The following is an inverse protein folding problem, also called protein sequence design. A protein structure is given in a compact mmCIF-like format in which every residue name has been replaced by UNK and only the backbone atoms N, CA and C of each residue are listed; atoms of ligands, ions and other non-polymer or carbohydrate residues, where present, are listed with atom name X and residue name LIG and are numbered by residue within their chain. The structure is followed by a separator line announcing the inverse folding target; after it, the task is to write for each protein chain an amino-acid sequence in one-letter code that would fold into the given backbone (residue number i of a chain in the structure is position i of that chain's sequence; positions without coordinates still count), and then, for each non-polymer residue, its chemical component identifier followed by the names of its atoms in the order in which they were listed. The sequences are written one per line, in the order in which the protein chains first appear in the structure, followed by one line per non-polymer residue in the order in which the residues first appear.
data_IF_004169613359
#
_entry.id   IF_004169613359
#
_cell.length_a   1.000
_cell.length_b   1.000
_cell.length_c   1.000
_cell.angle_alpha   90.00
_cell.angle_beta   90.00
_cell.angle_gamma   90.00
#
_symmetry.space_group_name_H-M   'P 1'
#
loop_
_entity.id
_entity.type
_entity.pdbx_description
1 polymer ?
#
# COMPACT_ATOMS: atom_id res chain seq x y z
N UNK A 1 -63.97 -20.41 21.46
CA UNK A 1 -64.47 -19.08 21.22
C UNK A 1 -63.51 -18.29 22.56
N UNK A 2 -62.67 -18.63 22.49
CA UNK A 2 -61.50 -18.15 23.97
C UNK A 2 -59.91 -17.67 23.26
N UNK A 3 -60.08 -17.42 21.76
CA UNK A 3 -58.38 -16.75 21.29
C UNK A 3 -58.28 -15.68 21.06
N UNK A 4 -59.95 -14.83 20.85
CA UNK A 4 -60.23 -13.25 20.64
C UNK A 4 -59.52 -12.53 21.76
N UNK A 5 -59.99 -12.73 23.09
CA UNK A 5 -60.21 -11.85 24.46
C UNK A 5 -58.48 -11.49 24.64
N UNK A 6 -57.58 -12.01 24.36
CA UNK A 6 -56.05 -11.88 25.12
C UNK A 6 -55.39 -11.42 23.60
N UNK A 7 -56.41 -10.61 22.73
CA UNK A 7 -55.63 -10.08 21.53
C UNK A 7 -55.49 -8.20 21.85
N UNK A 8 -56.83 -8.22 22.67
CA UNK A 8 -56.64 -6.87 22.67
C UNK A 8 -56.57 -5.91 24.08
N UNK A 9 -55.61 -6.74 25.26
CA UNK A 9 -55.57 -6.51 26.22
C UNK A 9 -54.32 -5.26 26.10
N UNK A 10 -54.48 -3.88 26.48
CA UNK A 10 -53.41 -2.86 26.35
C UNK A 10 -51.94 -3.24 26.96
N UNK A 11 -51.84 -4.02 28.11
CA UNK A 11 -50.81 -4.37 29.14
C UNK A 11 -50.37 -5.32 28.07
N UNK A 12 -50.59 -6.33 27.72
CA UNK A 12 -49.84 -7.62 26.55
C UNK A 12 -49.41 -6.60 25.68
N UNK A 13 -49.76 -5.55 24.81
CA UNK A 13 -49.33 -4.48 24.05
C UNK A 13 -47.52 -3.97 24.90
N UNK A 14 -48.21 -2.99 25.39
CA UNK A 14 -46.94 -2.81 26.24
C UNK A 14 -46.24 -3.73 26.55
N UNK A 15 -45.85 -4.68 27.29
CA UNK A 15 -45.28 -5.41 27.80
C UNK A 15 -44.70 -6.09 26.21
N UNK A 16 -45.21 -6.46 25.29
CA UNK A 16 -45.07 -6.57 23.98
C UNK A 16 -43.52 -5.44 23.29
N UNK A 17 -44.44 -4.65 23.55
CA UNK A 17 -43.54 -3.35 23.32
C UNK A 17 -42.17 -3.24 23.92
N UNK A 18 -42.50 -3.46 25.30
CA UNK A 18 -41.04 -3.33 26.44
C UNK A 18 -40.17 -4.04 26.09
N UNK A 19 -40.70 -5.52 25.91
CA UNK A 19 -39.63 -6.29 25.11
C UNK A 19 -38.90 -6.32 24.24
N UNK A 20 -39.86 -5.63 23.74
CA UNK A 20 -39.22 -5.36 21.88
C UNK A 20 -38.60 -4.44 21.66
N UNK A 21 -38.84 -3.19 22.84
CA UNK A 21 -37.96 -2.04 23.01
C UNK A 21 -36.20 -2.65 24.12
N UNK A 22 -36.68 -3.42 25.01
CA UNK A 22 -35.67 -3.79 26.03
C UNK A 22 -34.70 -4.99 25.05
N UNK A 23 -34.92 -5.52 23.45
CA UNK A 23 -34.47 -6.48 22.48
C UNK A 23 -33.81 -5.35 22.03
N UNK A 24 -34.53 -4.38 21.48
CA UNK A 24 -33.85 -3.63 20.02
C UNK A 24 -32.71 -2.65 21.13
N UNK A 25 -32.97 -2.23 22.46
CA UNK A 25 -32.02 -1.37 23.13
C UNK A 25 -30.54 -2.30 23.21
N UNK A 26 -30.87 -3.03 23.39
CA UNK A 26 -29.90 -4.44 23.69
C UNK A 26 -29.41 -4.65 22.72
N UNK A 27 -29.83 -5.16 21.42
CA UNK A 27 -29.25 -4.66 20.52
C UNK A 27 -28.05 -3.76 19.65
N UNK A 28 -28.20 -2.56 20.48
CA UNK A 28 -27.46 -1.42 20.16
C UNK A 28 -27.01 -0.71 21.32
N UNK A 29 -26.58 -1.53 22.69
CA UNK A 29 -25.72 -1.48 23.45
C UNK A 29 -24.56 -2.25 23.13
N UNK A 30 -23.65 -1.29 22.51
CA UNK A 30 -22.05 -1.26 22.15
C UNK A 30 -21.38 -2.61 21.85
N UNK A 31 -21.56 -2.87 20.51
CA UNK A 31 -21.00 -3.38 19.56
C UNK A 31 -19.88 -2.97 19.15
N UNK A 32 -18.67 -4.03 20.01
CA UNK A 32 -17.24 -3.23 19.61
C UNK A 32 -16.86 -2.69 18.05
N UNK A 33 -17.12 -1.28 17.74
CA UNK A 33 -16.57 -0.93 15.89
C UNK A 33 -15.65 -1.53 15.35
N UNK A 34 -14.83 -2.37 16.48
CA UNK A 34 -13.80 -2.86 16.14
C UNK A 34 -12.83 -3.55 17.02
N UNK A 35 -11.88 -3.96 16.58
CA UNK A 35 -10.67 -4.09 17.18
C UNK A 35 -9.68 -4.14 17.16
N UNK A 36 -8.63 -4.65 18.49
CA UNK A 36 -6.82 -4.52 18.52
C UNK A 36 -6.39 -5.90 18.40
N UNK A 37 -5.36 -5.99 17.96
CA UNK A 37 -4.17 -7.11 17.66
C UNK A 37 -3.09 -6.65 17.79
N UNK A 38 -2.26 -7.73 18.45
CA UNK A 38 -1.13 -7.32 18.79
C UNK A 38 -0.37 -8.58 18.71
N UNK A 39 0.82 -9.44 17.97
CA UNK A 39 1.90 -9.97 17.44
C UNK A 39 3.16 -9.74 17.35
N UNK A 40 3.44 -10.89 16.37
CA UNK A 40 4.67 -10.70 15.86
C UNK A 40 4.11 -10.84 14.00
N UNK A 41 4.80 -10.16 13.56
CA UNK A 41 5.19 -10.54 11.87
C UNK A 41 6.82 -10.57 11.69
N UNK A 42 7.00 -11.39 10.89
CA UNK A 42 8.05 -12.20 10.12
C UNK A 42 8.34 -12.54 8.74
N UNK A 43 9.42 -11.91 7.99
CA UNK A 43 9.29 -11.70 6.43
C UNK A 43 10.86 -12.27 6.07
N UNK A 44 10.67 -13.83 5.49
CA UNK A 44 12.09 -14.43 4.96
C UNK A 44 12.12 -14.21 3.43
N UNK A 45 12.70 -14.03 2.79
CA UNK A 45 12.80 -14.43 1.10
C UNK A 45 14.64 -14.36 0.85
N UNK A 46 14.72 -14.35 -0.79
CA UNK A 46 15.89 -14.69 -0.66
C UNK A 46 16.49 -12.96 -1.18
N UNK A 47 17.80 -13.00 -1.32
CA UNK A 47 18.29 -11.46 -1.13
C UNK A 47 19.64 -11.40 0.04
N UNK A 48 20.25 -10.35 -0.01
CA UNK A 48 21.11 -9.87 1.03
C UNK A 48 20.29 -8.81 2.30
N UNK A 49 18.68 -9.06 1.93
CA UNK A 49 17.59 -8.38 2.84
C UNK A 49 17.69 -9.74 4.42
N UNK A 50 17.64 -8.79 5.58
CA UNK A 50 18.09 -9.90 6.51
C UNK A 50 16.55 -10.23 6.66
N UNK A 51 16.18 -11.52 7.71
CA UNK A 51 15.02 -11.75 8.32
C UNK A 51 14.79 -10.61 9.26
N UNK A 52 13.93 -10.43 8.66
CA UNK A 52 12.75 -9.23 9.24
C UNK A 52 11.67 -9.26 10.52
N UNK A 53 12.09 -9.06 11.22
CA UNK A 53 10.99 -9.55 12.77
C UNK A 53 10.55 -8.14 13.30
N UNK A 54 9.38 -8.42 12.95
CA UNK A 54 7.98 -6.92 14.00
C UNK A 54 7.38 -7.58 15.10
N UNK A 55 7.50 -6.73 16.30
CA UNK A 55 6.16 -6.82 16.72
C UNK A 55 5.47 -5.88 15.95
N UNK A 56 4.15 -6.23 16.24
CA UNK A 56 3.11 -4.77 15.45
C UNK A 56 2.32 -5.18 16.61
N UNK A 57 1.01 -3.85 16.73
CA UNK A 57 0.24 -3.50 17.06
C UNK A 57 -0.86 -2.96 16.43
N UNK A 58 -1.90 -3.22 16.17
CA UNK A 58 -3.09 -2.71 15.21
C UNK A 58 -4.33 -2.40 15.85
N UNK A 59 -4.77 -1.71 15.61
CA UNK A 59 -6.47 -1.00 15.43
C UNK A 59 -6.77 -0.99 14.69
N UNK A 60 -8.16 -1.97 14.20
CA UNK A 60 -9.01 -1.50 13.39
C UNK A 60 -10.37 -0.82 13.96
N UNK A 61 -11.09 0.42 13.64
CA UNK A 61 -12.08 1.12 14.40
C UNK A 61 -13.28 1.86 12.69
N UNK A 62 -14.35 0.96 12.63
CA UNK A 62 -14.93 1.30 11.59
C UNK A 62 -14.44 0.91 10.03
N UNK A 63 -13.89 2.06 9.75
CA UNK A 63 -13.38 1.78 8.45
C UNK A 63 -11.55 2.29 8.13
N UNK A 64 -11.21 2.59 9.60
CA UNK A 64 -10.10 3.51 9.86
C UNK A 64 -9.16 2.60 10.69
N UNK A 65 -7.63 2.51 10.44
CA UNK A 65 -7.00 1.40 11.04
C UNK A 65 -5.36 2.67 11.16
N UNK A 66 -4.62 1.75 12.34
CA UNK A 66 -3.27 2.65 12.76
C UNK A 66 -2.60 1.18 12.84
N UNK A 67 -1.61 1.01 12.69
CA UNK A 67 -0.04 -0.08 12.59
C UNK A 67 0.74 0.66 13.13
N UNK A 68 1.14 -0.06 14.11
CA UNK A 68 2.96 0.16 14.26
C UNK A 68 3.47 -1.34 14.55
N UNK A 69 4.82 -0.65 13.88
CA UNK A 69 5.62 -1.70 13.65
C UNK A 69 7.06 -1.70 14.99
N UNK A 70 7.27 -2.14 15.59
CA UNK A 70 8.90 -1.90 16.87
C UNK A 70 9.40 -3.73 16.46
N UNK A 71 10.87 -3.28 16.15
CA UNK A 71 11.68 -4.54 15.72
C UNK A 71 11.85 -5.59 16.88
N UNK A 72 11.60 -6.76 17.04
CA UNK A 72 12.41 -7.49 18.11
C UNK A 72 13.35 -8.06 18.28
N UNK A 73 14.56 -7.78 17.55
CA UNK A 73 15.48 -7.74 17.70
C UNK A 73 16.14 -7.05 16.90
N UNK A 74 17.29 -6.02 17.28
CA UNK A 74 18.48 -5.35 16.11
C UNK A 74 19.91 -5.66 16.70
N UNK A 75 21.01 -5.49 15.80
CA UNK A 75 22.16 -5.16 15.55
C UNK A 75 22.18 -3.63 14.38
N UNK A 76 21.58 -4.11 13.54
CA UNK A 76 21.80 -2.98 12.72
C UNK A 76 20.45 -2.40 11.73
N UNK A 77 19.29 -2.76 12.23
CA UNK A 77 18.68 -1.82 11.57
C UNK A 77 18.35 -0.52 11.84
N UNK A 78 18.23 0.44 10.79
CA UNK A 78 18.32 1.99 11.48
C UNK A 78 16.83 2.32 12.19
N UNK A 79 15.91 1.35 11.53
CA UNK A 79 14.20 2.07 11.87
C UNK A 79 13.99 1.41 13.17
N UNK A 80 13.48 2.59 14.23
CA UNK A 80 13.00 1.99 15.30
C UNK A 80 11.39 1.83 15.18
N UNK A 81 10.48 2.22 14.79
CA UNK A 81 9.39 2.56 14.97
C UNK A 81 8.84 2.39 13.21
N UNK A 82 7.91 1.83 12.67
CA UNK A 82 7.49 2.22 11.61
C UNK A 82 5.76 1.99 11.80
N UNK A 83 5.04 2.97 11.17
CA UNK A 83 3.70 3.28 11.46
C UNK A 83 2.99 3.89 10.32
N UNK A 84 1.72 3.37 10.37
CA UNK A 84 0.45 3.75 9.38
C UNK A 84 -0.63 3.43 9.66
N UNK A 85 -1.18 4.88 9.32
CA UNK A 85 -2.70 4.98 9.76
C UNK A 85 -3.52 5.37 8.58
N UNK A 86 -4.55 4.82 7.78
CA UNK A 86 -5.43 4.95 6.98
C UNK A 86 -6.82 5.52 7.45
N UNK A 87 -7.76 6.33 6.65
CA UNK A 87 -9.19 6.15 6.67
C UNK A 87 -9.85 5.55 6.00
N UNK A 88 -9.27 4.96 5.07
CA UNK A 88 -9.98 4.01 3.81
C UNK A 88 -9.66 4.97 2.58
N UNK A 89 -9.33 6.10 2.51
CA UNK A 89 -9.05 6.76 1.97
C UNK A 89 -7.47 7.20 1.03
N UNK A 90 -7.18 8.21 1.91
CA UNK A 90 -5.51 8.60 2.56
C UNK A 90 -4.92 7.52 3.56
N UNK A 91 -3.57 7.59 3.26
CA UNK A 91 -2.71 6.66 3.94
C UNK A 91 -1.62 7.61 4.53
N UNK A 92 -1.34 7.71 5.89
CA UNK A 92 -0.35 8.28 6.43
C UNK A 92 0.61 7.41 6.81
N UNK A 93 1.59 7.59 6.85
CA UNK A 93 2.52 6.37 6.78
C UNK A 93 4.25 7.23 7.30
N UNK A 94 4.60 6.62 8.34
CA UNK A 94 6.13 7.33 9.09
C UNK A 94 6.98 5.93 9.58
N UNK A 95 8.15 6.59 9.47
CA UNK A 95 9.18 5.47 9.66
C UNK A 95 10.40 6.74 10.62
N UNK A 96 10.49 6.13 11.72
CA UNK A 96 11.34 7.00 12.96
C UNK A 96 12.96 6.11 12.59
N UNK A 97 13.75 7.09 12.91
CA UNK A 97 15.18 6.45 12.63
C UNK A 97 16.20 6.24 14.03
N UNK A 98 16.92 5.50 14.47
CA UNK A 98 18.40 5.76 14.87
C UNK A 98 18.83 7.39 15.24
N UNK A 99 18.80 8.09 15.75
CA UNK A 99 18.91 9.83 15.70
C UNK A 99 17.80 10.11 15.67
N UNK A 100 16.57 9.95 15.71
CA UNK A 100 15.47 11.10 15.71
C UNK A 100 14.44 11.50 14.16
N UNK A 101 15.31 11.35 13.73
CA UNK A 101 15.13 11.35 12.58
C UNK A 101 14.04 11.07 11.75
N UNK A 102 12.77 11.52 11.07
CA UNK A 102 11.25 10.87 10.66
C UNK A 102 11.53 10.97 9.24
N UNK A 103 10.88 9.95 8.39
CA UNK A 103 10.25 10.07 7.50
C UNK A 103 8.66 10.06 6.85
N UNK A 104 8.51 11.10 6.57
CA UNK A 104 6.82 10.35 6.24
C UNK A 104 7.05 10.71 4.81
N UNK A 105 5.48 9.62 4.48
CA UNK A 105 4.94 10.10 3.41
C UNK A 105 3.42 9.73 3.43
N UNK A 106 2.49 10.08 2.75
CA UNK A 106 1.36 10.61 2.67
C UNK A 106 0.71 9.92 1.18
N UNK A 107 -0.32 9.54 0.75
CA UNK A 107 -0.56 8.58 -0.12
C UNK A 107 -1.86 8.80 -0.39
N UNK A 108 -2.26 8.95 -1.74
CA UNK A 108 -4.46 8.77 -2.28
C UNK A 108 -4.56 7.75 -2.26
N UNK A 109 -4.33 6.32 -1.23
CA UNK A 109 -4.36 5.39 -1.37
C UNK A 109 -4.92 4.83 0.58
N UNK A 110 -5.66 3.43 0.20
CA UNK A 110 -5.82 2.81 1.70
C UNK A 110 -4.80 1.91 2.09
N UNK A 111 -3.86 1.00 0.81
CA UNK A 111 -3.19 0.18 1.30
C UNK A 111 -1.47 0.29 1.33
N UNK A 112 -0.63 -0.41 2.48
CA UNK A 112 0.49 -0.25 2.46
C UNK A 112 1.34 -0.41 2.07
N UNK A 113 0.99 -0.38 0.63
CA UNK A 113 1.87 -1.40 -0.48
C UNK A 113 3.39 -1.37 -0.58
N UNK A 114 4.02 -0.64 -0.04
CA UNK A 114 5.28 -0.17 -0.20
C UNK A 114 6.06 -1.03 0.95
N UNK A 115 6.01 -1.53 1.80
CA UNK A 115 6.34 -2.74 2.85
C UNK A 115 5.58 -3.93 3.28
N UNK A 116 6.06 -4.84 3.20
CA UNK A 116 5.56 -6.08 2.66
C UNK A 116 4.75 -6.96 4.52
N UNK A 117 5.50 -5.96 5.17
CA UNK A 117 4.70 -6.22 6.65
C UNK A 117 3.62 -5.36 6.93
N UNK A 118 3.52 -4.31 6.24
CA UNK A 118 2.48 -3.59 6.72
C UNK A 118 1.61 -4.16 5.70
N UNK A 119 1.49 -4.51 4.15
CA UNK A 119 0.46 -4.71 3.26
C UNK A 119 0.28 -5.97 3.62
N UNK A 120 0.98 -7.13 4.32
CA UNK A 120 0.35 -8.32 4.98
C UNK A 120 -0.29 -8.06 5.89
N UNK A 121 0.01 -7.53 6.55
CA UNK A 121 -0.75 -6.93 7.84
C UNK A 121 -2.38 -6.13 7.56
N UNK A 122 -2.33 -5.42 6.23
CA UNK A 122 -3.42 -4.39 5.97
C UNK A 122 -3.94 -5.95 5.24
N UNK A 123 -3.24 -6.55 4.87
CA UNK A 123 -4.11 -7.70 4.29
C UNK A 123 -5.42 -8.75 4.97
N UNK A 124 -4.06 -9.04 6.08
CA UNK A 124 -4.96 -10.24 6.93
C UNK A 124 -6.02 -8.91 7.94
N UNK A 125 -5.74 -7.92 8.66
CA UNK A 125 -6.54 -7.23 9.08
C UNK A 125 -7.64 -5.69 8.42
N UNK A 126 -7.48 -5.41 7.67
CA UNK A 126 -7.90 -4.49 7.41
C UNK A 126 -9.07 -4.49 5.81
N UNK A 127 -8.33 -5.55 5.27
CA UNK A 127 -8.82 -5.36 3.41
C UNK A 127 -9.88 -5.85 3.61
N UNK A 128 -11.33 -6.58 4.35
CA UNK A 128 -12.39 -6.86 4.23
C UNK A 128 -13.43 -6.18 3.55
N UNK A 129 -13.19 -4.42 3.62
CA UNK A 129 -13.90 -3.41 3.06
C UNK A 129 -13.85 -2.84 1.95
N UNK A 130 -12.60 -2.85 1.53
CA UNK A 130 -11.92 -2.80 0.17
C UNK A 130 -12.22 -3.97 -1.00
N UNK A 131 -11.73 -5.43 -0.13
CA UNK A 131 -12.28 -6.42 -0.92
C UNK A 131 -13.79 -6.71 -1.33
N UNK A 132 -14.63 -6.21 -0.37
CA UNK A 132 -16.41 -6.16 -0.56
C UNK A 132 -16.82 -5.07 -1.42
N UNK A 133 -15.60 -4.13 -1.72
CA UNK A 133 -16.33 -3.03 -2.72
C UNK A 133 -15.23 -2.92 -4.10
N UNK A 134 -14.55 -3.85 -4.42
CA UNK A 134 -13.38 -3.76 -5.43
C UNK A 134 -13.33 -5.00 -6.11
N UNK A 135 -14.00 -4.60 -7.48
CA UNK A 135 -13.96 -5.76 -8.41
C UNK A 135 -12.63 -6.29 -8.68
N UNK A 136 -12.38 -8.25 -9.08
CA UNK A 136 -11.74 -9.24 -8.51
C UNK A 136 -10.59 -8.43 -9.86
N UNK A 137 -10.55 -7.87 -10.56
CA UNK A 137 -9.69 -7.59 -11.79
C UNK A 137 -8.74 -6.28 -11.09
N UNK A 138 -9.12 -5.51 -10.52
CA UNK A 138 -9.35 -3.52 -10.17
C UNK A 138 -7.92 -3.52 -8.64
N UNK A 139 -7.51 -4.63 -8.06
CA UNK A 139 -7.05 -4.88 -6.70
C UNK A 139 -5.37 -4.15 -6.78
N UNK A 140 -4.95 -3.18 -6.35
CA UNK A 140 -3.63 -2.93 -6.11
C UNK A 140 -2.86 -4.32 -5.15
N UNK A 141 -1.76 -4.14 -5.52
CA UNK A 141 -1.14 -5.42 -4.78
C UNK A 141 -0.66 -5.20 -3.19
N UNK A 142 -0.74 -6.07 -2.62
CA UNK A 142 -0.37 -5.41 -0.92
C UNK A 142 0.94 -5.48 -0.81
N UNK A 143 2.06 -5.88 -2.06
CA UNK A 143 3.22 -5.78 -1.93
C UNK A 143 3.75 -5.80 -3.11
N UNK A 144 3.85 -4.52 -3.56
CA UNK A 144 4.47 -3.87 -4.76
C UNK A 144 5.58 -4.15 -5.25
N UNK A 145 6.69 -4.13 -4.48
CA UNK A 145 7.76 -3.85 -5.08
C UNK A 145 8.52 -5.66 -5.39
N UNK A 146 8.11 -6.37 -4.91
CA UNK A 146 8.64 -7.96 -4.60
C UNK A 146 7.60 -8.47 -6.06
N UNK A 147 6.36 -8.38 -6.57
CA UNK A 147 5.32 -8.44 -7.34
C UNK A 147 6.12 -8.06 -8.95
N UNK A 148 6.78 -6.97 -8.55
CA UNK A 148 6.93 -6.38 -10.00
C UNK A 148 8.78 -6.38 -10.45
N UNK A 149 9.00 -5.72 -9.07
CA UNK A 149 10.43 -5.93 -9.14
C UNK A 149 11.60 -6.47 -9.24
N UNK A 150 11.09 -8.05 -8.88
CA UNK A 150 12.56 -8.88 -8.76
C UNK A 150 13.43 -8.42 -7.75
N UNK A 151 13.45 -7.26 -6.89
CA UNK A 151 14.30 -6.60 -5.77
C UNK A 151 13.34 -5.53 -5.40
N UNK A 152 13.70 -5.21 -4.14
CA UNK A 152 13.27 -3.70 -3.49
C UNK A 152 13.55 -2.60 -4.73
N UNK A 153 12.74 -2.87 -5.41
CA UNK A 153 13.02 -1.24 -6.69
C UNK A 153 13.03 -0.04 -6.10
N UNK A 154 13.92 0.54 -5.09
CA UNK A 154 13.58 1.44 -4.01
C UNK A 154 13.27 3.27 -5.35
N UNK A 155 12.36 2.99 -5.44
CA UNK A 155 11.94 4.37 -6.14
C UNK A 155 11.11 4.12 -7.71
N UNK A 156 10.88 2.66 -8.30
CA UNK A 156 10.37 2.52 -9.83
C UNK A 156 9.16 2.85 -9.49
N UNK A 157 8.22 2.43 -8.75
CA UNK A 157 7.09 2.44 -8.04
C UNK A 157 6.69 4.25 -7.83
N UNK A 158 6.08 5.01 -8.61
CA UNK A 158 6.04 6.65 -8.15
C UNK A 158 4.57 5.64 -7.58
N UNK A 159 4.84 6.39 -5.87
CA UNK A 159 3.65 6.43 -5.16
C UNK A 159 2.74 7.02 -6.02
N UNK A 160 1.77 6.08 -6.65
CA UNK A 160 0.58 6.61 -7.86
C UNK A 160 0.85 6.01 -9.13
N UNK A 161 1.45 4.94 -8.59
CA UNK A 161 1.38 3.42 -10.34
C UNK A 161 0.88 2.28 -9.97
N UNK A 162 -0.48 2.51 -9.98
CA UNK A 162 -1.30 1.33 -9.48
C UNK A 162 -1.14 0.15 -10.61
N UNK A 163 -0.02 -0.59 -10.38
CA UNK A 163 -0.30 -2.11 -10.96
C UNK A 163 -1.46 -3.06 -10.51
N UNK A 164 -2.80 -3.23 -11.21
CA UNK A 164 -3.47 -3.27 -11.33
C UNK A 164 -3.76 -5.23 -11.84
N UNK A 165 -3.58 -6.00 -10.53
CA UNK A 165 -3.82 -7.57 -10.91
C UNK A 165 -5.20 -7.84 -10.99
N UNK A 166 -5.34 -9.08 -11.34
CA UNK A 166 -5.97 -10.12 -11.09
C UNK A 166 -6.32 -10.86 -9.92
N UNK A 167 -6.87 -10.68 -9.16
CA UNK A 167 -7.08 -11.14 -7.80
C UNK A 167 -8.36 -12.13 -7.52
N UNK A 168 -8.44 -12.83 -6.67
CA UNK A 168 -9.70 -14.12 -6.04
C UNK A 168 -9.58 -13.94 -4.69
N UNK A 169 -10.26 -14.22 -3.98
CA UNK A 169 -10.28 -14.13 -2.44
C UNK A 169 -11.82 -14.91 -2.18
N UNK A 170 -11.51 -15.70 -0.91
CA UNK A 170 -12.77 -16.30 0.15
C UNK A 170 -12.57 -15.36 1.13
N UNK A 171 -13.70 -14.93 1.74
CA UNK A 171 -13.77 -14.23 2.55
C UNK A 171 -14.22 -15.42 4.08
N UNK A 172 -13.77 -14.73 4.88
CA UNK A 172 -14.54 -15.37 6.71
C UNK A 172 -15.96 -15.10 6.50
N UNK A 173 -17.07 -16.13 6.74
CA UNK A 173 -18.11 -15.92 7.19
C UNK A 173 -18.93 -15.06 8.26
N UNK A 174 -18.08 -14.62 8.91
CA UNK A 174 -18.19 -13.85 10.39
C UNK A 174 -17.63 -13.05 10.26
N UNK A 175 -17.88 -11.68 10.54
CA UNK A 175 -18.04 -10.02 11.00
C UNK A 175 -15.92 -10.36 11.14
N UNK A 176 -15.26 -8.98 10.47
CA UNK A 176 -15.67 -8.12 9.68
C UNK A 176 -15.51 -9.03 8.08
N UNK A 177 -15.17 -9.95 7.70
CA UNK A 177 -15.32 -10.69 6.74
C UNK A 177 -13.79 -10.57 6.12
N UNK A 178 -13.04 -10.73 6.80
CA UNK A 178 -11.41 -11.09 6.53
C UNK A 178 -11.13 -11.80 5.82
N UNK A 179 -10.04 -11.92 4.65
CA UNK A 179 -9.80 -12.97 3.69
C UNK A 179 -9.29 -14.11 4.58
N UNK A 180 -10.16 -15.34 4.26
CA UNK A 180 -9.31 -16.67 4.55
C UNK A 180 -8.18 -17.11 3.54
N UNK A 181 -8.47 -17.00 2.37
CA UNK A 181 -7.32 -17.26 1.33
C UNK A 181 -7.62 -15.84 0.21
N UNK A 182 -5.93 -15.44 -0.42
CA UNK A 182 -6.74 -14.70 -1.61
C UNK A 182 -5.58 -15.07 -2.68
N UNK A 183 -5.85 -14.66 -3.91
CA UNK A 183 -4.64 -15.01 -4.55
C UNK A 183 -4.59 -13.96 -5.53
N UNK A 184 -3.48 -13.12 -6.01
CA UNK A 184 -2.98 -12.85 -7.19
C UNK A 184 -2.27 -13.36 -8.66
N UNK A 185 -2.70 -12.80 -9.59
CA UNK A 185 -2.08 -13.58 -11.22
C UNK A 185 -1.44 -12.13 -11.60
N UNK A 186 -0.11 -11.93 -11.58
CA UNK A 186 0.24 -10.78 -12.65
C UNK A 186 0.13 -11.42 -14.23
N UNK A 187 -0.68 -10.40 -14.82
CA UNK A 187 -0.68 -10.93 -16.17
C UNK A 187 0.59 -10.67 -17.08
N UNK A 188 1.89 -9.67 -16.52
CA UNK A 188 2.92 -8.96 -17.05
C UNK A 188 2.82 -7.78 -18.02
N UNK A 189 1.50 -7.38 -17.63
CA UNK A 189 1.19 -6.03 -17.81
C UNK A 189 1.17 -5.40 -16.81
N UNK A 190 2.02 -3.66 -16.49
CA UNK A 190 1.94 -2.86 -15.76
C UNK A 190 0.86 -1.91 -16.39
N UNK A 191 -0.02 -2.02 -15.56
CA UNK A 191 -0.91 -0.63 -15.62
C UNK A 191 -0.49 0.43 -14.67
N UNK A 192 -0.56 1.70 -15.54
CA UNK A 192 -0.47 3.09 -15.25
C UNK A 192 -1.56 3.52 -14.30
N UNK A 193 -2.80 4.36 -13.77
CA UNK A 193 -3.09 4.70 -13.18
C UNK A 193 -4.09 5.40 -13.92
N UNK A 194 -5.38 5.25 -13.88
CA UNK A 194 -6.29 5.66 -15.01
C UNK A 194 -5.87 7.47 -14.33
N UNK A 195 -5.77 7.61 -13.71
CA UNK A 195 -6.04 9.52 -13.02
C UNK A 195 -4.91 10.13 -14.17
N UNK A 196 -3.75 9.47 -14.52
CA UNK A 196 -3.07 10.21 -15.86
C UNK A 196 -3.51 10.36 -16.99
N UNK A 197 -5.25 10.36 -17.72
CA UNK A 197 -5.02 10.78 -18.94
C UNK A 197 -4.40 10.10 -19.70
N UNK A 198 -3.55 9.02 -19.81
CA UNK A 198 -3.13 8.28 -20.45
C UNK A 198 -4.12 7.15 -20.94
N UNK A 199 -4.23 7.06 -21.79
CA UNK A 199 -5.03 5.28 -22.34
C UNK A 199 -4.26 4.92 -21.78
N UNK A 200 -5.09 2.95 -21.24
CA UNK A 200 -4.36 2.18 -21.10
C UNK A 200 -2.55 1.54 -21.70
N UNK A 201 -1.91 2.00 -21.35
CA UNK A 201 -0.82 2.12 -21.88
C UNK A 201 0.04 1.09 -20.92
N UNK A 202 -0.79 -0.84 -21.32
CA UNK A 202 0.23 -1.56 -20.79
C UNK A 202 1.31 -1.63 -20.76
N UNK A 203 2.24 -1.47 -19.91
CA UNK A 203 3.82 -1.27 -20.43
C UNK A 203 3.61 -2.67 -20.16
N UNK A 204 4.58 -3.83 -21.72
CA UNK A 204 4.75 -4.78 -21.34
C UNK A 204 6.03 -4.93 -20.72
N UNK A 205 5.82 -5.47 -19.57
CA UNK A 205 7.29 -6.11 -18.57
C UNK A 205 6.78 -7.86 -18.80
N UNK A 206 8.47 -8.27 -19.09
CA UNK A 206 7.92 -9.54 -19.55
C UNK A 206 7.43 -9.98 -17.59
N UNK A 207 6.48 -10.88 -18.14
CA UNK A 207 5.26 -11.04 -17.05
C UNK A 207 6.27 -11.88 -16.07
N UNK A 208 6.50 -12.01 -14.94
CA UNK A 208 7.25 -13.27 -14.72
C UNK A 208 6.80 -14.89 -14.68
N UNK A 209 5.68 -14.45 -15.05
CA UNK A 209 4.78 -15.86 -15.61
C UNK A 209 4.45 -16.27 -16.91
N UNK A 210 4.40 -16.44 -18.15
CA UNK A 210 3.76 -16.54 -19.15
C UNK A 210 2.56 -17.82 -19.41
N UNK A 211 2.54 -18.23 -18.08
CA UNK A 211 1.83 -19.45 -18.20
C UNK A 211 0.14 -19.73 -17.15
N UNK A 212 -0.32 -18.77 -16.63
CA UNK A 212 -1.51 -18.91 -15.52
C UNK A 212 -1.29 -19.19 -14.22
N UNK A 213 -0.14 -18.64 -13.56
CA UNK A 213 0.36 -18.89 -12.32
C UNK A 213 0.46 -17.93 -11.29
N UNK A 214 -0.42 -17.87 -9.94
CA UNK A 214 -0.65 -17.11 -8.78
C UNK A 214 0.83 -16.61 -8.74
N UNK A 215 1.36 -15.31 -8.56
CA UNK A 215 2.66 -15.13 -8.18
C UNK A 215 2.54 -14.41 -6.54
N UNK A 216 1.47 -13.96 -5.66
CA UNK A 216 1.01 -14.22 -4.45
C UNK A 216 -0.43 -15.01 -4.09
N UNK A 217 -0.11 -15.48 -3.11
CA UNK A 217 -1.03 -16.53 -2.04
C UNK A 217 -0.83 -15.87 -0.32
N UNK A 218 -2.38 -15.49 -0.44
CA UNK A 218 -2.28 -15.30 1.05
C UNK A 218 -3.41 -16.50 1.91
N UNK A 219 -2.81 -16.85 2.99
CA UNK A 219 -3.88 -17.73 3.80
C UNK A 219 -3.54 -17.10 5.02
N UNK A 220 -5.24 -17.12 5.80
CA UNK A 220 -5.73 -17.11 7.26
C UNK A 220 -5.95 -18.47 8.00
N UNK A 221 -4.93 -19.21 8.56
CA UNK A 221 -5.03 -20.45 9.37
C UNK A 221 -5.86 -20.69 10.46
N UNK A 222 -5.56 -20.05 11.48
CA UNK A 222 -5.82 -19.74 13.02
C UNK A 222 -6.40 -18.61 13.10
N UNK A 223 -7.85 -19.13 14.02
CA UNK A 223 -8.71 -17.91 13.86
C UNK A 223 -9.26 -17.84 15.64
N UNK A 224 -9.40 -16.50 15.96
CA UNK A 224 -10.09 -16.18 16.69
C UNK A 224 -11.65 -15.78 17.25
N UNK A 225 -12.31 -15.90 17.91
CA UNK A 225 -13.49 -15.06 18.32
C UNK A 225 -13.38 -14.53 19.61
N UNK A 226 -13.58 -13.41 18.80
CA UNK A 226 -13.59 -12.16 19.91
C UNK A 226 -15.09 -11.40 19.25
N UNK A 227 -16.02 -11.46 20.93
CA UNK A 227 -17.21 -10.85 20.88
C UNK A 227 -17.99 -11.63 19.34
N UNK A 228 -18.31 -10.92 18.60
CA UNK A 228 -19.06 -11.37 16.93
C UNK A 228 -18.51 -11.20 15.96
N UNK A 229 -16.77 -11.55 15.96
CA UNK A 229 -16.24 -11.09 15.09
C UNK A 229 -14.86 -12.77 14.68
N UNK A 230 -14.75 -12.67 13.78
CA UNK A 230 -13.51 -13.46 13.67
C UNK A 230 -12.02 -12.99 13.06
N UNK A 231 -11.09 -13.00 13.41
CA UNK A 231 -9.71 -12.42 13.09
C UNK A 231 -8.67 -13.84 13.31
N UNK A 232 -7.66 -13.01 12.45
CA UNK A 232 -6.76 -14.24 11.97
C UNK A 232 -5.90 -13.93 12.90
N UNK A 233 -5.25 -15.37 13.99
CA UNK A 233 -4.17 -15.23 14.61
C UNK A 233 -2.61 -15.67 14.01
N UNK A 234 -3.14 -16.54 12.73
CA UNK A 234 -1.90 -17.19 12.22
C UNK A 234 -2.17 -17.07 10.94
N UNK A 235 -1.61 -16.16 10.11
CA UNK A 235 -1.38 -15.91 8.50
C UNK A 235 -0.64 -15.80 8.41
N UNK A 236 -0.70 -16.21 6.72
CA UNK A 236 1.13 -16.10 5.72
C UNK A 236 0.44 -15.29 4.62
N UNK A 237 1.38 -14.74 3.98
CA UNK A 237 1.76 -14.30 2.57
C UNK A 237 3.01 -14.78 1.85
N UNK A 238 3.03 -15.29 0.51
CA UNK A 238 3.58 -16.14 -0.29
C UNK A 238 3.74 -15.30 -1.40
N UNK A 239 5.10 -14.96 -1.86
CA UNK A 239 5.07 -14.38 -3.06
C UNK A 239 5.80 -15.52 -4.23
N UNK A 240 5.55 -16.17 -5.30
CA UNK A 240 6.42 -17.08 -5.49
C UNK A 240 7.49 -16.19 -6.22
N UNK A 241 8.66 -17.30 -6.83
CA UNK A 241 9.39 -17.12 -8.13
C UNK A 241 9.94 -18.60 -8.55
N UNK A 242 9.89 -18.57 -9.89
CA UNK A 242 10.48 -19.63 -10.56
C UNK A 242 11.86 -19.49 -10.18
N UNK A 243 12.63 -20.59 -10.05
CA UNK A 243 14.22 -20.05 -9.73
C UNK A 243 14.85 -20.18 -10.91
N UNK A 244 15.57 -19.04 -11.24
CA UNK A 244 16.35 -18.79 -12.24
C UNK A 244 17.13 -19.97 -12.76
N UNK A 245 17.50 -20.96 -13.46
CA UNK A 245 18.60 -21.41 -13.82
C UNK A 245 19.52 -20.62 -13.84
N UNK A 246 20.84 -20.31 -13.00
CA UNK A 246 22.16 -19.94 -13.13
C UNK A 246 22.96 -20.95 -14.22
N UNK A 247 24.02 -19.81 -14.78
CA UNK A 247 24.17 -20.78 -15.71
C UNK A 247 24.97 -21.75 -15.29
N UNK A 248 24.29 -22.57 -15.88
CA UNK A 248 24.48 -24.23 -15.37
C UNK A 248 25.82 -24.49 -15.28
N UNK A 249 26.34 -25.74 -14.91
CA UNK A 249 28.35 -26.03 -14.79
C UNK A 249 28.69 -25.94 -16.34
N UNK A 250 28.02 -25.87 -17.46
CA UNK A 250 28.39 -25.80 -18.58
C UNK A 250 28.11 -24.55 -19.11
N UNK A 251 27.69 -23.68 -19.09
CA UNK A 251 27.21 -22.68 -19.97
C UNK A 251 26.40 -23.01 -20.72
N UNK A 252 25.44 -23.63 -20.58
CA UNK A 252 24.55 -24.27 -21.79
C UNK A 252 23.02 -24.24 -21.33
N UNK A 253 22.43 -23.75 -20.47
CA UNK A 253 21.44 -23.27 -20.28
C UNK A 253 20.97 -21.72 -21.15
N UNK A 254 19.90 -21.93 -21.61
CA UNK A 254 19.34 -20.88 -22.88
C UNK A 254 18.93 -19.65 -21.74
N UNK A 255 19.45 -18.24 -22.00
CA UNK A 255 19.07 -16.53 -21.12
C UNK A 255 17.08 -17.01 -21.04
N UNK A 256 16.26 -17.49 -20.15
CA UNK A 256 14.91 -17.94 -19.83
C UNK A 256 14.89 -19.10 -19.24
N UNK A 257 15.74 -19.92 -19.70
CA UNK A 257 15.04 -21.28 -18.82
C UNK A 257 15.25 -21.25 -17.67
N UNK A 258 13.88 -21.37 -17.45
CA UNK A 258 13.34 -21.46 -15.94
C UNK A 258 13.47 -22.92 -15.70
N UNK A 259 13.97 -23.65 -14.69
CA UNK A 259 14.35 -24.92 -14.03
C UNK A 259 14.05 -25.22 -12.67
N UNK A 260 13.21 -25.78 -12.57
CA UNK A 260 12.42 -25.75 -10.69
C UNK A 260 11.21 -25.49 -10.81
N UNK A 261 10.22 -25.97 -9.54
CA UNK A 261 9.15 -25.66 -9.14
C UNK A 261 9.03 -24.40 -8.88
N UNK A 262 7.84 -23.68 -9.08
CA UNK A 262 7.94 -22.20 -8.01
C UNK A 262 8.40 -22.39 -6.48
N UNK A 263 9.09 -21.62 -6.11
CA UNK A 263 9.78 -21.52 -5.08
C UNK A 263 9.50 -19.60 -4.35
N UNK A 264 9.04 -20.20 -2.86
CA UNK A 264 9.10 -18.64 -2.18
C UNK A 264 9.57 -17.78 -2.17
N UNK A 265 9.50 -16.45 -3.09
CA UNK A 265 10.79 -15.79 -3.01
C UNK A 265 10.60 -14.78 -1.95
N UNK A 266 9.38 -14.11 -1.36
CA UNK A 266 8.85 -13.69 -0.08
C UNK A 266 8.20 -14.16 0.47
N UNK A 267 8.66 -15.32 2.55
CA UNK A 267 7.10 -15.72 2.52
C UNK A 267 7.10 -14.49 3.50
N UNK A 268 5.61 -13.55 4.07
CA UNK A 268 5.35 -13.23 5.34
C UNK A 268 4.82 -14.27 6.69
N UNK A 269 5.07 -13.69 7.58
CA UNK A 269 4.29 -14.63 8.63
C UNK A 269 3.70 -13.80 9.65
N UNK A 270 2.79 -14.26 10.01
CA UNK A 270 2.10 -13.49 11.08
C UNK A 270 1.86 -14.12 12.50
N UNK A 271 1.85 -13.97 13.49
CA UNK A 271 1.49 -14.75 14.86
C UNK A 271 0.98 -13.99 15.63
N UNK A 272 -0.37 -13.60 15.57
CA UNK A 272 -1.11 -12.88 16.90
C UNK A 272 -0.75 -13.60 18.36
N UNK A 273 -0.52 -12.76 19.16
CA UNK A 273 -0.54 -13.12 20.47
C UNK A 273 -1.80 -12.95 21.23
N UNK A 274 -2.59 -11.81 21.31
CA UNK A 274 -3.47 -11.22 21.57
C UNK A 274 -4.41 -10.54 20.27
N UNK A 275 -5.97 -10.43 20.42
CA UNK A 275 -6.85 -9.61 20.30
C UNK A 275 -8.13 -9.43 21.14
N UNK A 276 -8.13 -8.08 20.93
CA UNK A 276 -9.74 -7.85 22.01
C UNK A 276 -10.75 -6.86 21.14
N UNK A 277 -11.81 -6.79 21.59
CA UNK A 277 -12.78 -5.95 21.35
C UNK A 277 -12.06 -4.72 21.35
N UNK A 278 -12.19 -3.79 20.20
CA UNK A 278 -11.83 -2.04 20.45
C UNK A 278 -13.13 -1.67 20.43
N UNK A 279 -13.65 -0.05 21.03
CA UNK A 279 -14.97 0.88 21.78
C UNK A 279 -14.42 2.14 21.14
N UNK A 280 -12.95 2.04 21.13
CA UNK A 280 -12.33 3.81 20.69
C UNK A 280 -12.80 4.55 18.45
N UNK A 281 -12.11 5.69 18.92
CA UNK A 281 -11.79 6.02 17.77
C UNK A 281 -10.12 5.92 17.67
N UNK A 282 -10.14 5.55 15.66
CA UNK A 282 -8.44 5.91 14.91
C UNK A 282 -8.17 7.05 15.23
N UNK A 283 -7.58 7.81 15.52
CA UNK A 283 -7.47 9.31 15.22
C UNK A 283 -6.18 9.43 14.17
N UNK A 284 -7.05 10.67 13.25
CA UNK A 284 -6.67 10.85 12.16
C UNK A 284 -6.83 11.96 11.55
N UNK A 285 -5.45 12.80 10.82
CA UNK A 285 -4.15 12.18 10.61
C UNK A 285 -3.72 11.73 11.80
N UNK A 286 -2.11 10.92 12.01
CA UNK A 286 -1.88 10.58 13.17
C UNK A 286 -1.07 11.68 13.03
N UNK A 287 -0.34 11.75 14.65
CA UNK A 287 0.52 12.51 14.93
C UNK A 287 2.09 12.70 14.46
N UNK A 288 2.76 13.39 13.44
CA UNK A 288 3.95 12.97 13.21
C UNK A 288 4.70 13.39 14.34
N UNK A 289 5.79 12.02 14.80
CA UNK A 289 6.25 11.82 15.92
C UNK A 289 7.60 12.71 16.05
N UNK A 290 7.82 14.10 15.63
CA UNK A 290 8.69 14.98 15.64
C UNK A 290 9.04 16.14 14.62
N UNK A 291 10.03 16.21 14.28
CA UNK A 291 10.50 16.64 12.76
C UNK A 291 11.24 16.02 11.88
N UNK A 292 10.90 15.69 10.64
CA UNK A 292 10.72 15.21 9.19
C UNK A 292 10.47 15.71 8.11
N UNK A 293 11.07 15.27 6.80
CA UNK A 293 10.97 15.20 5.66
C UNK A 293 9.45 14.38 5.39
N UNK A 294 8.71 14.91 4.79
CA UNK A 294 7.50 14.19 4.48
C UNK A 294 7.61 14.15 2.67
N UNK A 295 7.08 13.17 2.34
CA UNK A 295 6.31 13.26 0.90
C UNK A 295 5.30 12.95 0.66
N UNK A 296 4.35 13.61 0.12
CA UNK A 296 3.15 14.09 -0.12
C UNK A 296 2.67 13.92 -1.54
N UNK A 297 1.90 12.71 -1.83
CA UNK A 297 1.25 12.51 -3.24
C UNK A 297 -0.01 12.88 -2.82
N UNK A 298 -0.79 13.62 -2.23
CA UNK A 298 -1.79 13.69 -2.47
C UNK A 298 -2.14 15.09 -3.50
N UNK A 299 -1.14 15.47 -4.04
CA UNK A 299 -1.52 17.21 -5.15
C UNK A 299 -1.75 15.83 -6.74
N UNK A 300 -2.20 16.60 -7.47
CA UNK A 300 -2.39 16.07 -8.91
C UNK A 300 -1.60 18.00 -9.68
N UNK A 301 -1.54 17.34 -11.31
CA UNK A 301 -1.13 18.26 -11.92
C UNK A 301 -2.97 19.03 -12.51
N UNK A 302 -2.53 20.03 -13.47
CA UNK A 302 -3.89 20.52 -14.17
C UNK A 302 -4.64 19.90 -15.07
N UNK A 303 -3.47 18.68 -15.68
CA UNK A 303 -4.21 17.34 -16.53
C UNK A 303 -4.10 16.56 -15.76
N UNK A 304 -4.42 16.29 -14.21
CA UNK A 304 -4.71 15.15 -13.40
C UNK A 304 -4.00 14.26 -13.21
N UNK A 305 -2.24 14.46 -13.65
CA UNK A 305 -0.91 13.76 -12.87
C UNK A 305 -0.72 13.46 -11.65
N UNK A 306 -0.44 12.40 -10.85
CA UNK A 306 -0.15 12.41 -10.20
C UNK A 306 1.23 13.54 -9.74
N UNK A 307 1.07 14.40 -8.73
CA UNK A 307 2.15 15.03 -8.34
C UNK A 307 2.82 14.92 -6.41
N UNK A 308 4.38 14.32 -6.55
CA UNK A 308 5.03 14.22 -4.89
C UNK A 308 5.22 15.21 -4.98
N UNK A 309 5.31 15.97 -3.65
CA UNK A 309 5.62 16.91 -3.16
C UNK A 309 6.65 17.04 -2.03
N UNK A 310 7.84 17.15 -1.90
CA UNK A 310 8.54 16.72 -0.61
C UNK A 310 8.74 18.25 0.37
N UNK A 311 8.43 18.21 1.64
CA UNK A 311 8.57 19.17 2.56
C UNK A 311 8.83 18.68 4.01
N UNK A 312 9.26 19.98 4.52
CA UNK A 312 9.45 19.28 6.35
C UNK A 312 8.42 20.29 6.84
N UNK A 313 8.72 19.35 8.15
CA UNK A 313 7.19 19.32 8.90
C UNK A 313 7.98 18.93 10.22
N UNK A 314 6.93 19.37 11.19
CA UNK A 314 7.25 19.45 12.86
C UNK A 314 6.10 19.03 13.34
N UNK A 315 5.83 17.82 14.16
CA UNK A 315 4.85 17.42 15.19
C UNK A 315 3.32 17.25 14.41
N UNK A 316 3.21 18.05 13.41
CA UNK A 316 1.80 17.42 12.28
C UNK A 316 2.10 17.09 10.88
N UNK A 317 0.99 16.76 10.04
CA UNK A 317 1.33 16.72 9.21
C UNK A 317 0.67 18.04 8.14
N UNK A 318 1.00 18.55 7.26
CA UNK A 318 0.05 20.10 6.73
C UNK A 318 -1.14 19.36 6.06
N UNK A 319 -1.29 20.66 6.19
CA UNK A 319 -3.05 20.34 5.31
C UNK A 319 -2.70 20.85 4.14
N UNK A 320 -3.20 20.19 2.37
CA UNK A 320 -2.98 20.74 1.67
C UNK A 320 -3.27 21.98 1.02
N UNK A 321 -4.15 23.23 1.98
CA UNK A 321 -3.88 24.86 1.22
C UNK A 321 -2.54 25.33 1.86
N UNK A 322 -1.79 24.51 3.59
CA UNK A 322 -0.43 25.05 3.73
C UNK A 322 0.96 24.56 2.94
N UNK A 323 0.29 23.37 2.50
CA UNK A 323 1.53 23.06 1.23
C UNK A 323 1.36 23.59 0.12
N UNK A 324 0.37 23.87 -0.33
CA UNK A 324 0.39 24.89 -1.41
C UNK A 324 1.09 26.02 -1.58
N UNK A 325 1.42 26.52 -0.49
CA UNK A 325 2.21 27.88 0.11
C UNK A 325 3.49 27.71 0.04
N UNK A 326 4.01 26.51 0.39
CA UNK A 326 5.36 26.31 0.60
C UNK A 326 5.88 26.34 -0.78
N UNK A 327 7.68 26.63 -0.51
CA UNK A 327 8.18 27.07 -2.18
C UNK A 327 8.75 26.06 -2.72
N UNK A 328 8.92 24.68 -2.01
CA UNK A 328 8.98 23.12 -2.44
C UNK A 328 7.42 22.72 -3.51
N UNK A 329 6.47 23.61 -3.00
CA UNK A 329 5.13 23.04 -3.75
C UNK A 329 5.21 23.56 -5.10
N UNK A 330 5.73 25.34 -5.41
CA UNK A 330 5.60 26.00 -6.54
C UNK A 330 7.08 25.55 -7.22
N UNK A 331 7.95 25.10 -7.24
CA UNK A 331 9.06 24.71 -7.57
C UNK A 331 8.34 23.50 -8.24
N UNK A 332 7.88 22.58 -7.44
CA UNK A 332 7.20 21.48 -8.58
C UNK A 332 6.33 21.52 -9.59
N UNK A 333 5.39 22.53 -9.17
CA UNK A 333 4.60 23.43 -10.04
C UNK A 333 4.99 23.66 -11.21
N UNK A 334 6.48 24.49 -11.41
CA UNK A 334 7.06 25.25 -12.29
C UNK A 334 7.77 24.34 -13.05
N UNK A 335 8.14 23.26 -12.63
CA UNK A 335 8.77 21.96 -13.12
C UNK A 335 7.81 21.12 -13.91
N UNK A 336 6.89 20.66 -13.54
CA UNK A 336 5.72 20.39 -14.65
C UNK A 336 4.99 21.11 -15.52
N UNK A 337 4.78 22.65 -15.76
CA UNK A 337 4.93 23.59 -16.17
C UNK A 337 5.80 23.61 -17.55
N UNK A 338 7.05 23.39 -16.97
CA UNK A 338 8.04 23.60 -17.62
C UNK A 338 8.26 22.36 -18.96
N UNK A 339 7.93 21.33 -17.79
CA UNK A 339 8.04 19.90 -19.16
C UNK A 339 6.81 19.67 -19.95
N UNK A 340 5.88 20.02 -19.50
CA UNK A 340 4.66 20.00 -20.34
C UNK A 340 4.77 21.17 -21.56
N UNK A 341 5.52 22.41 -21.46
CA UNK A 341 5.89 23.05 -22.36
C UNK A 341 6.86 22.45 -23.49
N UNK A 342 7.81 21.56 -22.83
CA UNK A 342 8.56 20.72 -23.90
C UNK A 342 8.15 19.77 -24.32
N UNK A 343 6.91 19.28 -24.13
CA UNK A 343 6.34 17.66 -24.72
C UNK A 343 5.68 18.29 -26.00
N UNK A 344 4.91 19.72 -25.61
CA UNK A 344 4.12 19.70 -26.68
C UNK A 344 5.39 20.91 -27.63
N UNK A 345 5.78 21.64 -27.45
CA UNK A 345 6.83 21.90 -28.49
C UNK A 345 7.38 20.59 -29.81
N UNK A 346 7.67 19.37 -29.03
CA UNK A 346 8.20 18.49 -29.54
C UNK A 346 7.32 17.40 -30.39
N UNK A 347 5.96 17.82 -29.85
CA UNK A 347 5.04 16.83 -30.51
C UNK A 347 4.19 17.94 -31.50
N UNK A 348 4.17 19.55 -31.92
CA UNK A 348 4.16 20.47 -32.56
C UNK A 348 5.14 20.45 -33.59
N UNK A 349 6.13 20.11 -33.73
CA UNK A 349 7.23 20.48 -34.92
C UNK A 349 6.18 19.57 -36.23
N UNK A 350 5.68 20.16 -37.40
CA UNK A 350 5.57 19.24 -38.23
C UNK A 350 6.68 18.47 -38.95
N UNK A 351 6.57 17.24 -38.76
CA UNK A 351 7.39 16.49 -40.08
C UNK A 351 7.53 16.47 -40.96
N UNK A 352 8.28 17.89 -41.07
CA UNK A 352 8.83 18.42 -42.30
C UNK A 352 9.99 17.55 -42.58
N UNK A 353 10.04 17.34 -43.76
CA UNK A 353 10.69 16.27 -45.15
C UNK A 353 11.24 15.27 -44.94
N UNK A 354 10.73 14.08 -46.08
CA UNK A 354 11.13 12.86 -46.14
C UNK A 354 12.68 12.60 -46.39
N UNK A 355 13.08 11.66 -45.98
CA UNK A 355 14.53 11.28 -45.63
C UNK A 355 14.55 10.72 -44.70
N UNK A 356 14.13 8.81 -44.61
CA UNK A 356 14.66 7.71 -44.00
C UNK A 356 14.85 7.84 -42.86
N UNK A 357 14.38 6.71 -42.25
CA UNK A 357 13.97 6.18 -40.38
C UNK A 357 14.94 6.19 -39.75
N UNK A 358 15.40 7.91 -39.15
CA UNK A 358 16.98 7.79 -38.29
C UNK A 358 15.98 7.41 -37.33
N UNK A 359 16.42 5.95 -36.39
CA UNK A 359 16.17 5.41 -35.26
C UNK A 359 15.77 6.66 -33.81
N UNK A 360 14.54 6.28 -33.47
CA UNK A 360 14.12 6.77 -32.13
C UNK A 360 14.94 6.98 -31.10
N UNK A 361 16.16 6.19 -30.96
CA UNK A 361 17.32 6.79 -30.56
C UNK A 361 17.82 7.97 -29.85
N UNK A 362 17.27 9.13 -30.62
CA UNK A 362 17.71 10.35 -30.74
C UNK A 362 16.90 11.26 -29.86
N UNK A 363 15.53 10.46 -29.52
CA UNK A 363 14.27 11.34 -28.88
C UNK A 363 14.40 10.96 -27.47
N UNK A 364 14.62 9.36 -27.15
CA UNK A 364 14.83 8.72 -26.21
C UNK A 364 16.07 9.26 -25.25
N UNK A 365 17.14 8.84 -26.04
CA UNK A 365 18.51 9.63 -25.40
C UNK A 365 18.59 11.09 -25.39
N UNK A 366 17.55 11.98 -25.92
CA UNK A 366 17.37 13.47 -25.03
C UNK A 366 16.77 13.66 -24.12
N UNK A 367 15.43 12.56 -23.80
CA UNK A 367 14.49 12.47 -22.99
C UNK A 367 15.38 12.23 -21.34
N UNK A 368 16.01 11.21 -22.08
CA UNK A 368 17.59 10.00 -20.65
C UNK A 368 18.75 11.82 -20.38
N UNK A 369 19.16 12.03 -21.35
CA UNK A 369 20.07 13.25 -21.06
C UNK A 369 19.29 14.55 -20.28
N UNK A 370 18.02 14.70 -20.60
CA UNK A 370 17.86 15.61 -19.76
C UNK A 370 17.14 15.35 -18.13
N UNK A 371 16.88 14.51 -18.23
CA UNK A 371 16.73 13.15 -17.10
C UNK A 371 17.32 13.44 -15.88
N UNK A 372 19.04 13.32 -16.41
CA UNK A 372 19.98 13.37 -15.77
C UNK A 372 20.53 14.91 -15.28
N UNK A 373 19.98 15.87 -16.25
CA UNK A 373 20.68 16.90 -16.57
C UNK A 373 19.51 17.76 -15.11
N UNK A 374 18.28 17.37 -15.04
CA UNK A 374 17.26 17.64 -14.56
C UNK A 374 17.69 17.18 -12.46
N UNK A 375 17.93 16.34 -12.33
CA UNK A 375 18.58 15.65 -11.33
C UNK A 375 19.78 16.39 -10.60
N UNK A 376 20.84 16.38 -11.34
CA UNK A 376 22.21 17.41 -11.26
C UNK A 376 21.80 18.60 -9.91
N UNK A 377 20.73 19.72 -10.43
CA UNK A 377 20.88 21.00 -9.81
C UNK A 377 19.92 20.53 -8.58
N UNK A 378 19.13 19.67 -8.12
CA UNK A 378 18.19 19.37 -7.63
C UNK A 378 18.95 18.40 -6.49
N UNK A 379 20.34 17.17 -7.16
CA UNK A 379 21.82 16.84 -5.83
C UNK A 379 21.88 18.08 -5.20
N UNK A 380 22.51 18.68 -6.08
CA UNK A 380 23.34 19.70 -5.89
C UNK A 380 22.68 20.49 -4.53
N UNK A 381 22.00 21.14 -4.84
CA UNK A 381 20.66 22.01 -4.15
C UNK A 381 20.69 21.49 -2.84
N UNK A 382 20.54 20.38 -2.65
CA UNK A 382 20.23 18.79 -1.79
C UNK A 382 21.86 19.34 -0.63
N UNK A 383 22.86 19.29 -1.67
CA UNK A 383 24.14 19.05 -1.12
C UNK A 383 24.40 19.83 -0.22
N UNK A 384 23.84 21.29 -0.78
CA UNK A 384 24.33 22.79 0.01
C UNK A 384 23.86 22.57 1.09
N UNK A 385 22.91 22.42 1.36
CA UNK A 385 21.72 22.47 2.47
C UNK A 385 22.74 21.62 3.74
N UNK A 386 22.94 20.41 3.23
CA UNK A 386 23.62 19.59 4.57
C UNK A 386 25.22 20.17 4.63
N UNK A 387 25.83 21.12 4.01
CA UNK A 387 27.15 21.54 4.79
C UNK A 387 26.65 22.88 5.37
N UNK A 388 25.52 23.33 5.02
CA UNK A 388 24.79 24.78 5.86
C UNK A 388 24.86 24.28 7.13
N UNK A 389 24.14 23.09 7.33
CA UNK A 389 23.64 22.38 8.72
C UNK A 389 25.21 21.83 9.75
N UNK A 390 26.17 21.80 8.91
CA UNK A 390 27.01 21.27 9.68
C UNK A 390 28.55 22.54 10.61
N UNK A 391 27.70 23.77 9.87
CA UNK A 391 29.01 24.91 10.26
C UNK A 391 27.88 25.56 11.10
#
# INVERSE_FOLDING_TARGET
MLNEAMRSSPMVRWATLILAQGLTLSAHAGEASGFEVRGEVRAFGFGPAPHVEWRFELVVARERWDMKLEPLAQPDTRVVVRRAVSDGTTLYACSRYKGGEIEGLVLPLSVPNFDPCLGTLWLAYCSAKALARTPPTDLPPPVTDFVFGGAPTGGWIAPGLEGRLQAWWTLHELPPGLPRHFWMKDPGELRLPHQLGLAHTGIPHAPPYNRGFTNLVFHGEAWWKIAHMEIPRVAWLEILALQDSGPGPMGRTAPGSLVGPPAPRLRVEIQADRAVPFQGEVTFPPLLPGEGRVHDWRFASADGRPMGVVYWATNRWLERSEIMQVPEYQQVIATWAHQRSLHERVTAEPSMTGGQPRSGRGVALAILLFSVLAAIPLYLALRRKERTDTS
#
